data_IF_270488443836
#
_entry.id   IF_270488443836
#
_cell.length_a   1.000
_cell.length_b   1.000
_cell.length_c   1.000
_cell.angle_alpha   90.00
_cell.angle_beta   90.00
_cell.angle_gamma   90.00
#
_symmetry.space_group_name_H-M   'P 1'
#
loop_
_entity.id
_entity.type
_entity.pdbx_description
1 polymer ?
#
# COMPACT_ATOMS: atom_id res chain seq x y z
N UNK A 1 -1.67 -13.08 -17.52
CA UNK A 1 -2.35 -12.09 -15.94
C UNK A 1 -2.36 -13.64 -14.96
N UNK A 2 -2.37 -12.69 -13.66
CA UNK A 2 -1.96 -13.90 -11.94
C UNK A 2 -3.81 -14.35 -12.40
N UNK A 3 -4.64 -13.43 -12.92
CA UNK A 3 -5.90 -13.79 -12.69
C UNK A 3 -6.77 -14.34 -14.02
N UNK A 4 -6.08 -14.64 -14.76
CA UNK A 4 -6.78 -15.35 -16.48
C UNK A 4 -7.31 -16.38 -16.37
N UNK A 5 -7.21 -17.08 -15.57
CA UNK A 5 -8.00 -18.43 -15.48
C UNK A 5 -9.48 -18.57 -14.74
N UNK A 6 -9.63 -17.06 -13.71
CA UNK A 6 -10.77 -16.49 -13.24
C UNK A 6 -12.02 -16.69 -14.14
N UNK A 7 -12.97 -16.66 -14.16
CA UNK A 7 -14.18 -16.67 -14.88
C UNK A 7 -14.54 -15.10 -14.54
N UNK A 8 -13.53 -13.87 -14.13
CA UNK A 8 -13.91 -12.33 -13.85
C UNK A 8 -13.22 -11.24 -14.84
N UNK A 9 -14.58 -10.56 -14.82
CA UNK A 9 -13.35 -9.32 -15.83
C UNK A 9 -12.54 -8.57 -14.81
N UNK A 10 -11.36 -8.19 -15.05
CA UNK A 10 -10.90 -7.57 -14.38
C UNK A 10 -10.60 -5.81 -14.75
N UNK A 11 -10.85 -4.66 -13.97
CA UNK A 11 -11.06 -3.74 -14.32
C UNK A 11 -10.48 -2.83 -13.33
N UNK A 12 -9.88 -1.89 -14.26
CA UNK A 12 -9.01 -0.45 -13.30
C UNK A 12 -10.24 0.81 -13.21
N UNK A 13 -9.63 1.38 -11.88
CA UNK A 13 -9.85 2.91 -11.42
C UNK A 13 -10.18 3.64 -12.76
N UNK A 14 -9.39 3.29 -13.83
CA UNK A 14 -8.84 4.27 -15.00
C UNK A 14 -10.25 4.10 -15.99
N UNK A 15 -10.64 2.70 -15.77
CA UNK A 15 -12.46 2.35 -16.53
C UNK A 15 -13.49 3.21 -16.25
N UNK A 16 -13.22 3.88 -15.16
CA UNK A 16 -14.29 4.51 -14.53
C UNK A 16 -14.79 5.92 -14.25
N UNK A 17 -15.13 6.43 -14.36
CA UNK A 17 -15.69 8.06 -14.72
C UNK A 17 -15.94 8.35 -13.31
N UNK A 18 -15.55 8.97 -12.34
CA UNK A 18 -16.30 9.76 -11.00
C UNK A 18 -15.57 8.93 -9.66
N UNK A 19 -14.73 7.93 -9.67
CA UNK A 19 -14.39 7.20 -8.49
C UNK A 19 -13.54 7.92 -7.31
N UNK A 20 -14.11 8.44 -6.02
CA UNK A 20 -13.59 9.38 -5.13
C UNK A 20 -12.11 9.13 -4.73
N UNK A 21 -11.38 9.90 -4.82
CA UNK A 21 -9.94 9.56 -4.27
C UNK A 21 -10.10 8.74 -2.84
N UNK A 22 -9.32 8.32 -2.24
CA UNK A 22 -9.47 7.59 -0.91
C UNK A 22 -7.95 7.97 -0.17
N UNK A 23 -8.64 9.18 0.95
CA UNK A 23 -7.85 9.68 1.86
C UNK A 23 -7.04 7.80 2.79
N UNK A 24 -5.31 8.08 2.41
CA UNK A 24 -5.23 6.80 3.39
C UNK A 24 -4.63 7.31 4.84
N UNK A 25 -5.04 7.63 5.69
CA UNK A 25 -4.83 8.10 7.12
C UNK A 25 -5.19 7.07 8.22
N UNK A 26 -4.66 5.61 7.59
CA UNK A 26 -4.37 4.49 8.30
C UNK A 26 -2.91 4.22 8.83
N UNK A 27 -3.04 3.98 10.17
CA UNK A 27 -1.44 3.33 10.87
C UNK A 27 -0.74 2.57 10.21
N UNK A 28 -1.49 1.60 9.70
CA UNK A 28 -0.79 0.00 9.41
C UNK A 28 -1.58 0.12 7.28
N UNK A 29 -0.67 -0.59 6.89
CA UNK A 29 -0.97 -1.04 5.94
C UNK A 29 -2.16 -1.64 5.44
N UNK A 30 -2.76 -2.52 6.37
CA UNK A 30 -3.71 -3.44 6.50
C UNK A 30 -5.24 -2.56 6.43
N UNK A 31 -5.02 -0.95 7.38
CA UNK A 31 -6.56 -0.31 7.40
C UNK A 31 -6.41 0.21 5.78
N UNK A 32 -5.37 1.15 5.37
CA UNK A 32 -5.52 1.26 4.13
C UNK A 32 -5.97 0.90 3.14
N UNK A 33 -5.26 -0.55 2.52
CA UNK A 33 -5.84 -1.38 1.90
C UNK A 33 -7.47 -1.86 1.77
N UNK A 34 -8.03 -2.08 3.04
CA UNK A 34 -9.39 -2.46 3.31
C UNK A 34 -10.26 -0.80 3.42
N UNK A 35 -9.80 0.10 3.62
CA UNK A 35 -10.27 1.27 2.96
C UNK A 35 -10.33 1.61 1.48
N UNK A 36 -9.87 1.57 1.03
CA UNK A 36 -9.34 1.69 -0.59
C UNK A 36 -10.28 0.44 -1.19
N UNK A 37 -10.43 -0.78 -0.48
CA UNK A 37 -11.13 -1.60 -1.26
C UNK A 37 -12.37 -1.19 -0.97
N UNK A 38 -13.12 -1.02 0.33
CA UNK A 38 -14.72 -1.22 0.72
C UNK A 38 -14.81 0.32 0.34
N UNK A 39 -14.33 1.29 0.21
CA UNK A 39 -14.85 2.54 -0.40
C UNK A 39 -14.95 2.44 -2.46
N UNK A 40 -14.31 1.60 -2.70
CA UNK A 40 -14.22 1.65 -4.09
C UNK A 40 -15.74 0.33 -4.58
N UNK A 41 -15.37 -0.46 -3.38
CA UNK A 41 -17.08 -1.49 -4.08
C UNK A 41 -18.05 -1.07 -3.66
N UNK A 42 -18.38 -0.20 -2.50
CA UNK A 42 -19.39 0.72 -2.45
C UNK A 42 -19.74 1.01 -3.50
N UNK A 43 -18.78 2.92 -3.83
CA UNK A 43 -19.08 3.40 -4.88
C UNK A 43 -19.69 2.76 -6.32
N UNK A 44 -19.06 1.87 -6.72
CA UNK A 44 -19.13 1.10 -7.61
C UNK A 44 -20.10 -0.07 -7.73
N UNK A 45 -20.50 -0.35 -6.54
CA UNK A 45 -21.16 -1.39 -6.49
C UNK A 45 -20.86 -2.60 -7.14
N UNK A 46 -19.21 -3.26 -7.08
CA UNK A 46 -18.76 -4.19 -7.54
C UNK A 46 -18.01 -5.18 -6.48
N UNK A 47 -17.12 -6.23 -6.34
CA UNK A 47 -16.46 -6.10 -6.22
C UNK A 47 -14.68 -5.77 -6.52
N UNK A 48 -13.87 -5.16 -5.10
CA UNK A 48 -12.77 -4.40 -5.41
C UNK A 48 -11.62 -5.31 -4.32
N UNK A 49 -10.41 -4.95 -4.91
CA UNK A 49 -8.97 -5.56 -4.59
C UNK A 49 -8.74 -4.48 -4.50
N UNK A 50 -8.15 -4.30 -3.26
CA UNK A 50 -6.79 -3.02 -3.23
C UNK A 50 -5.66 -3.53 -2.42
N UNK A 51 -4.73 -2.72 -2.88
CA UNK A 51 -3.04 -3.07 -2.39
C UNK A 51 -3.00 -1.56 -1.32
N UNK A 52 -2.46 -2.07 -0.34
CA UNK A 52 -1.38 -0.73 0.02
C UNK A 52 0.25 -1.56 0.41
N UNK A 53 1.34 -1.05 0.46
CA UNK A 53 2.90 -1.17 0.24
C UNK A 53 3.32 -0.45 0.78
N UNK A 54 4.73 -0.64 1.19
CA UNK A 54 5.45 0.10 1.58
C UNK A 54 7.07 -0.10 2.00
N UNK A 55 7.88 0.57 2.29
CA UNK A 55 9.38 -0.01 3.09
C UNK A 55 9.12 0.16 4.80
N UNK A 56 9.71 -0.59 5.48
CA UNK A 56 9.79 -0.59 6.83
C UNK A 56 11.06 -1.02 6.98
N UNK A 57 11.94 0.17 8.03
CA UNK A 57 13.42 -0.36 8.64
C UNK A 57 13.25 -0.34 9.57
N UNK A 58 14.37 -1.53 10.00
CA UNK A 58 14.43 -1.44 11.59
C UNK A 58 14.99 -0.54 12.78
N UNK A 59 15.96 -0.44 11.89
CA UNK A 59 16.89 1.13 12.59
C UNK A 59 15.75 2.05 12.70
N UNK A 60 14.73 2.67 11.94
CA UNK A 60 14.47 4.06 11.85
C UNK A 60 12.44 3.30 12.64
N UNK A 61 12.71 1.99 13.53
CA UNK A 61 11.46 1.67 14.04
C UNK A 61 10.11 1.68 12.88
N UNK A 62 10.78 1.32 12.26
CA UNK A 62 10.01 0.18 10.44
C UNK A 62 9.27 1.87 9.73
N UNK A 63 10.07 3.62 9.93
CA UNK A 63 9.50 4.12 9.65
C UNK A 63 10.49 3.74 7.98
N UNK A 64 10.14 4.24 6.36
CA UNK A 64 8.68 5.02 6.61
C UNK A 64 7.32 4.37 6.35
N UNK A 65 7.41 3.07 6.25
CA UNK A 65 5.96 2.21 6.81
C UNK A 65 4.67 3.05 5.57
N UNK A 66 3.92 3.36 6.12
CA UNK A 66 2.18 3.91 5.25
C UNK A 66 2.71 4.89 4.93
N UNK A 67 3.90 5.88 4.72
CA UNK A 67 4.18 6.48 4.20
C UNK A 67 5.15 6.84 3.32
N UNK A 68 5.91 5.26 2.66
CA UNK A 68 6.65 5.47 1.78
C UNK A 68 6.38 6.23 0.54
N UNK A 69 5.13 6.22 -0.01
CA UNK A 69 4.91 7.51 -1.02
C UNK A 69 5.35 8.48 -1.14
N UNK A 70 5.36 9.53 0.30
CA UNK A 70 5.33 10.75 0.21
C UNK A 70 5.90 10.59 1.23
N UNK A 71 7.32 10.43 2.08
CA UNK A 71 8.51 9.72 2.89
C UNK A 71 9.21 11.28 3.09
N UNK A 72 9.35 12.14 1.82
CA UNK A 72 9.49 13.50 1.71
C UNK A 72 8.54 14.38 1.77
N UNK A 73 7.42 14.15 1.72
CA UNK A 73 6.17 14.99 2.19
C UNK A 73 5.74 15.18 0.62
N UNK A 74 6.23 15.32 -0.55
CA UNK A 74 5.23 15.23 -1.48
C UNK A 74 5.04 13.40 -2.08
N UNK A 75 3.70 13.27 -2.31
CA UNK A 75 3.54 11.58 -3.22
C UNK A 75 4.27 11.51 -4.32
N UNK A 76 4.89 10.60 -4.63
CA UNK A 76 5.48 10.09 -5.85
C UNK A 76 6.67 10.77 -6.22
N UNK A 77 7.80 11.66 -5.13
CA UNK A 77 8.95 11.88 -5.38
C UNK A 77 9.81 11.14 -4.71
N UNK A 78 10.08 9.98 -5.46
CA UNK A 78 10.51 8.85 -5.22
C UNK A 78 12.57 9.03 -5.05
N UNK A 79 12.96 9.74 -6.00
CA UNK A 79 14.23 10.69 -5.44
C UNK A 79 14.50 11.19 -4.04
N UNK A 80 13.46 11.91 -3.52
CA UNK A 80 13.87 12.65 -2.57
C UNK A 80 13.35 11.48 -1.35
N UNK A 81 12.32 10.72 -1.56
CA UNK A 81 12.10 9.65 -0.85
C UNK A 81 13.16 9.10 -0.27
N UNK A 82 14.13 8.11 -1.28
CA UNK A 82 15.00 7.55 -0.88
C UNK A 82 16.63 8.50 -0.55
N UNK A 83 16.72 9.65 -1.06
CA UNK A 83 17.88 10.37 -0.61
C UNK A 83 17.41 10.41 1.02
N UNK A 84 16.42 11.17 1.55
CA UNK A 84 16.21 11.59 2.63
C UNK A 84 15.98 10.10 3.77
N UNK A 85 16.12 9.13 3.11
CA UNK A 85 15.92 7.69 3.93
C UNK A 85 17.22 7.53 4.13
N UNK A 86 18.18 7.54 3.05
CA UNK A 86 19.66 7.17 3.14
C UNK A 86 20.29 8.41 4.08
N UNK A 87 19.56 9.56 4.18
CA UNK A 87 20.23 10.24 5.04
C UNK A 87 20.11 10.21 6.38
N UNK A 88 18.77 9.75 6.57
CA UNK A 88 18.60 9.15 8.03
C UNK A 88 19.42 8.02 8.60
N UNK A 89 19.95 7.38 7.86
CA UNK A 89 20.55 5.87 7.51
C UNK A 89 21.96 6.42 8.13
N UNK A 90 22.46 7.25 7.69
CA UNK A 90 23.91 7.84 7.80
C UNK A 90 24.87 7.42 8.89
N UNK A 91 24.37 7.35 9.63
CA UNK A 91 25.39 7.17 11.09
C UNK A 91 24.75 5.84 11.71
N UNK A 92 23.71 5.08 10.59
CA UNK A 92 23.64 3.47 11.25
C UNK A 92 24.29 2.83 10.60
N UNK A 93 25.33 1.93 11.50
CA UNK A 93 26.11 0.90 11.04
C UNK A 93 25.49 -0.06 10.32
N UNK A 94 26.19 -0.74 9.08
CA UNK A 94 25.58 -1.67 7.80
C UNK A 94 24.99 -2.81 8.38
N UNK A 95 25.26 -3.76 9.22
CA UNK A 95 24.60 -5.07 9.75
C UNK A 95 23.42 -4.39 10.68
N UNK A 96 23.09 -2.96 10.94
CA UNK A 96 21.77 -2.78 11.44
C UNK A 96 20.69 -1.76 10.78
N UNK A 97 21.30 -1.58 9.34
CA UNK A 97 20.01 -1.57 8.48
C UNK A 97 19.02 -2.50 7.18
N UNK A 98 18.59 -3.39 8.03
CA UNK A 98 17.89 -4.43 8.02
C UNK A 98 16.20 -3.76 7.54
N UNK A 99 16.14 -4.09 6.42
CA UNK A 99 14.49 -3.52 6.08
C UNK A 99 13.41 -4.78 5.63
N UNK A 100 12.42 -4.35 5.50
CA UNK A 100 11.47 -5.24 4.97
C UNK A 100 10.54 -4.31 3.56
N UNK A 101 10.03 -4.94 3.06
CA UNK A 101 8.94 -4.03 2.03
C UNK A 101 8.20 -5.41 2.62
N UNK A 102 6.66 -4.23 2.62
CA UNK A 102 5.31 -4.88 3.15
C UNK A 102 4.41 -4.87 2.37
N UNK A 103 3.51 -5.71 1.92
CA UNK A 103 2.30 -5.46 0.67
C UNK A 103 1.01 -5.77 1.71
N UNK A 104 0.26 -5.01 1.59
CA UNK A 104 -1.43 -5.72 2.05
C UNK A 104 -2.61 -5.68 0.83
N UNK A 105 -3.28 -6.35 0.85
CA UNK A 105 -3.71 -6.86 -0.36
C UNK A 105 -5.49 -6.99 1.01
N UNK A 106 -6.51 -6.36 0.32
CA UNK A 106 -8.03 -6.18 0.72
C UNK A 106 -9.02 -6.96 -0.75
N UNK A 107 -9.90 -7.44 0.09
CA UNK A 107 -10.61 -7.52 -1.25
C UNK A 107 -11.81 -7.42 -0.74
N UNK A 108 -12.83 -6.86 -0.94
CA UNK A 108 -14.08 -6.27 -0.62
C UNK A 108 -15.19 -6.31 -1.55
N UNK A 109 -16.46 -6.91 -1.04
CA UNK A 109 -17.67 -6.84 -1.59
C UNK A 109 -18.36 -5.43 -1.25
N UNK A 110 -19.49 -4.93 -2.26
CA UNK A 110 -20.18 -3.61 -1.99
C UNK A 110 -21.47 -3.73 -0.95
N UNK A 111 -21.17 -4.98 -0.07
CA UNK A 111 -22.22 -5.93 1.28
C UNK A 111 -21.11 -5.73 2.31
N UNK A 112 -19.98 -5.37 2.33
CA UNK A 112 -18.76 -5.49 3.28
C UNK A 112 -18.35 -6.14 3.48
N UNK A 113 -18.45 -7.61 3.30
CA UNK A 113 -17.29 -8.50 3.38
C UNK A 113 -16.21 -8.51 3.12
N UNK A 114 -15.10 -8.68 4.04
CA UNK A 114 -13.79 -8.12 3.43
C UNK A 114 -12.54 -9.26 3.77
N UNK A 115 -11.89 -9.56 2.96
CA UNK A 115 -10.75 -10.96 3.07
C UNK A 115 -9.64 -9.92 3.02
N UNK A 116 -8.84 -10.23 3.68
CA UNK A 116 -7.38 -9.43 3.80
C UNK A 116 -5.96 -10.22 3.67
N UNK A 117 -5.04 -10.36 3.22
CA UNK A 117 -3.90 -10.71 3.38
C UNK A 117 -2.44 -10.23 3.44
N UNK A 118 -1.50 -10.28 4.03
CA UNK A 118 -0.17 -9.44 3.70
C UNK A 118 0.38 -10.28 3.19
N UNK A 119 2.06 -9.87 3.29
CA UNK A 119 2.96 -10.59 2.56
C UNK A 119 4.17 -9.60 2.69
N UNK A 120 5.63 -10.00 3.11
CA UNK A 120 6.89 -9.02 2.70
C UNK A 120 7.88 -9.98 2.77
N UNK A 121 8.92 -9.39 2.45
CA UNK A 121 10.16 -9.57 1.74
C UNK A 121 11.35 -8.70 2.32
N UNK A 122 12.42 -9.61 3.08
CA UNK A 122 13.04 -9.38 3.84
C UNK A 122 14.51 -8.60 3.15
N UNK A 123 15.23 -7.59 3.44
CA UNK A 123 16.56 -7.40 2.96
C UNK A 123 17.39 -6.72 3.97
#
# INVERSE_FOLDING_TARGET
>A
MLLSDLRWEVCSLLDYSGVPEVEEDGVTFIENAIKKATTVARYLNEWTVADDSGLEVDALKGAPGVRSARFAGVQGDDQANNEKLLQMLTAVAWEKRTARFRSALAFASPEGEVWTTEGWCEG
#
